data_IF_354621874528
#
_entry.id   IF_354621874528
#
_cell.length_a   1.000
_cell.length_b   1.000
_cell.length_c   1.000
_cell.angle_alpha   90.00
_cell.angle_beta   90.00
_cell.angle_gamma   90.00
#
_symmetry.space_group_name_H-M   'P 1'
#
loop_
_entity.id
_entity.type
_entity.pdbx_description
1 polymer ?
#
# COMPACT_ATOMS: atom_id res chain seq x y z
N UNK A 1 30.32 24.23 9.29
CA UNK A 1 28.86 23.83 9.11
C UNK A 1 29.14 23.46 7.67
N UNK A 2 28.95 22.23 6.88
CA UNK A 2 29.59 22.12 5.47
C UNK A 2 28.38 22.28 4.89
N UNK A 3 28.30 23.00 4.13
CA UNK A 3 27.59 23.39 2.98
C UNK A 3 26.61 22.44 2.40
N UNK A 4 27.50 20.87 2.24
CA UNK A 4 26.48 19.86 1.81
C UNK A 4 25.30 19.64 2.27
N UNK A 5 25.44 19.77 3.82
CA UNK A 5 24.31 18.80 4.70
C UNK A 5 23.39 19.66 4.02
N UNK A 6 23.31 21.21 4.21
CA UNK A 6 21.73 21.93 3.48
C UNK A 6 21.98 22.00 2.25
N UNK A 7 22.63 21.92 1.04
CA UNK A 7 22.13 21.39 -0.43
C UNK A 7 21.69 20.12 -0.17
N UNK A 8 21.74 19.13 0.61
CA UNK A 8 20.88 17.81 0.80
C UNK A 8 19.67 18.32 1.13
N UNK A 9 19.37 18.88 2.59
CA UNK A 9 18.49 18.78 3.08
C UNK A 9 17.07 19.88 1.83
N UNK A 10 18.06 20.78 1.38
CA UNK A 10 17.04 21.56 0.20
C UNK A 10 16.77 20.76 -0.54
N UNK A 11 17.41 19.55 -1.34
CA UNK A 11 16.82 18.67 -2.45
C UNK A 11 15.82 18.20 -1.84
N UNK A 12 15.93 17.68 -0.77
CA UNK A 12 14.52 16.71 -0.21
C UNK A 12 13.77 17.75 0.21
N UNK A 13 13.49 19.11 0.55
CA UNK A 13 12.58 19.62 0.93
C UNK A 13 11.86 19.83 -0.68
N UNK A 14 12.44 20.08 -1.56
CA UNK A 14 12.00 20.35 -3.07
C UNK A 14 11.18 19.31 -3.61
N UNK A 15 11.66 17.80 -3.25
CA UNK A 15 10.94 17.12 -3.84
C UNK A 15 9.76 16.59 -2.90
N UNK A 16 9.55 16.62 -1.97
CA UNK A 16 8.35 16.52 -1.30
C UNK A 16 7.30 17.90 -1.39
N UNK A 17 7.69 18.78 -1.64
CA UNK A 17 7.09 20.48 -2.04
C UNK A 17 6.61 19.70 -3.71
N UNK A 18 6.94 19.18 -4.48
CA UNK A 18 6.91 18.62 -5.87
C UNK A 18 5.47 17.80 -5.51
N UNK A 19 5.78 16.88 -4.31
CA UNK A 19 5.02 15.77 -4.24
C UNK A 19 3.80 16.25 -3.56
N UNK A 20 3.69 17.11 -3.00
CA UNK A 20 2.38 17.71 -2.64
C UNK A 20 1.51 18.81 -3.24
N UNK A 21 2.70 19.24 -4.39
CA UNK A 21 1.97 20.31 -5.67
C UNK A 21 1.32 19.34 -6.81
N UNK A 22 1.95 18.24 -6.80
CA UNK A 22 1.04 17.11 -7.72
C UNK A 22 0.04 16.03 -6.93
N UNK A 23 0.33 15.76 -6.33
CA UNK A 23 -0.84 15.12 -4.81
C UNK A 23 -2.29 16.22 -5.02
N UNK A 24 -1.70 17.41 -4.52
CA UNK A 24 -2.93 18.90 -4.55
C UNK A 24 -3.51 18.76 -6.11
N UNK A 25 -2.86 18.87 -6.99
CA UNK A 25 -3.15 18.97 -8.53
C UNK A 25 -4.41 17.72 -8.78
N UNK A 26 -3.81 16.62 -8.30
CA UNK A 26 -4.84 15.19 -8.79
C UNK A 26 -5.85 15.44 -7.42
N UNK A 27 -6.07 15.61 -6.58
CA UNK A 27 -7.28 16.13 -5.95
C UNK A 27 -8.15 17.06 -6.67
N UNK A 28 -7.59 17.98 -7.12
CA UNK A 28 -8.48 18.76 -8.34
C UNK A 28 -9.63 18.52 -9.03
N UNK A 29 -8.84 17.16 -9.71
CA UNK A 29 -9.90 16.22 -10.74
C UNK A 29 -10.06 15.55 -10.44
N UNK A 30 -10.36 15.26 -8.69
CA UNK A 30 -11.21 14.14 -8.01
C UNK A 30 -10.55 12.83 -7.72
N UNK A 31 -9.15 13.00 -8.18
CA UNK A 31 -8.49 11.41 -7.92
C UNK A 31 -7.97 11.96 -6.31
N UNK A 32 -7.35 10.30 -5.70
CA UNK A 32 -7.12 10.40 -4.69
C UNK A 32 -5.44 11.11 -4.61
N UNK A 33 -4.27 11.66 -3.72
CA UNK A 33 -3.38 12.21 -3.94
C UNK A 33 -2.53 11.37 -4.37
N UNK A 34 -2.63 9.91 -3.35
CA UNK A 34 -1.23 9.49 -3.88
C UNK A 34 -1.19 8.84 -5.42
N UNK A 35 -2.02 9.08 -6.17
CA UNK A 35 -1.57 9.41 -7.92
C UNK A 35 -0.41 10.45 -7.55
N UNK A 36 -0.73 11.64 -7.19
CA UNK A 36 0.23 12.89 -7.35
C UNK A 36 1.18 12.28 -6.90
N UNK A 37 1.77 11.62 -5.82
CA UNK A 37 2.72 11.87 -4.93
C UNK A 37 3.60 10.41 -5.79
N UNK A 38 2.78 9.19 -6.35
CA UNK A 38 3.84 8.51 -7.50
C UNK A 38 4.08 9.00 -8.53
N UNK A 39 3.04 9.91 -9.26
CA UNK A 39 3.68 10.95 -10.76
C UNK A 39 4.70 11.00 -10.38
N UNK A 40 4.91 11.96 -9.81
CA UNK A 40 6.02 12.65 -8.70
C UNK A 40 7.63 12.01 -8.62
N UNK A 41 7.15 10.78 -7.77
CA UNK A 41 8.48 9.26 -7.77
C UNK A 41 9.04 9.35 -9.02
N UNK A 42 7.96 8.48 -10.06
CA UNK A 42 7.92 8.46 -11.53
C UNK A 42 9.00 9.52 -12.46
N UNK A 43 7.99 10.51 -12.19
CA UNK A 43 8.77 11.85 -13.09
C UNK A 43 10.66 11.97 -12.50
N UNK A 44 10.97 11.62 -10.99
CA UNK A 44 11.65 12.31 -10.81
C UNK A 44 12.91 11.20 -10.73
N UNK A 45 12.68 9.68 -10.50
CA UNK A 45 13.24 8.38 -11.37
C UNK A 45 13.53 8.86 -12.60
N UNK A 46 12.67 9.53 -13.73
CA UNK A 46 12.84 9.44 -15.36
C UNK A 46 14.22 10.33 -15.42
N UNK A 47 14.09 11.35 -14.12
CA UNK A 47 15.40 12.56 -14.40
C UNK A 47 16.72 12.07 -13.62
N UNK A 48 16.90 10.97 -13.37
CA UNK A 48 17.49 10.33 -12.43
C UNK A 48 18.07 11.14 -11.25
N UNK A 49 16.87 11.60 -10.47
CA UNK A 49 17.10 12.07 -9.18
C UNK A 49 17.46 10.53 -8.27
N UNK A 50 18.43 11.18 -7.21
CA UNK A 50 18.16 9.86 -6.12
C UNK A 50 18.33 10.81 -4.97
N UNK A 51 17.06 9.93 -3.91
CA UNK A 51 16.65 10.35 -3.21
C UNK A 51 17.84 10.80 -1.62
N UNK A 52 17.57 11.79 -1.49
CA UNK A 52 18.63 12.02 0.08
C UNK A 52 19.10 10.87 0.76
N UNK A 53 19.12 11.04 2.38
CA UNK A 53 19.21 10.43 3.27
C UNK A 53 18.13 10.96 4.28
N UNK A 54 17.59 12.13 4.16
CA UNK A 54 16.47 12.85 5.29
C UNK A 54 14.84 12.41 4.65
N UNK A 55 15.25 12.48 3.46
CA UNK A 55 14.05 11.78 2.56
C UNK A 55 13.79 9.97 2.78
N UNK A 56 15.04 9.19 2.66
CA UNK A 56 14.55 7.68 3.35
C UNK A 56 14.36 7.94 4.88
N UNK A 57 15.09 8.45 5.79
CA UNK A 57 14.64 8.72 7.04
C UNK A 57 13.47 8.88 7.42
N UNK A 58 12.61 9.88 6.93
CA UNK A 58 11.17 10.83 6.74
C UNK A 58 10.41 9.66 6.37
N UNK A 59 11.07 8.60 4.93
CA UNK A 59 10.03 7.68 4.88
C UNK A 59 9.96 6.65 5.93
N UNK A 60 11.12 5.99 6.50
CA UNK A 60 10.75 4.98 6.98
C UNK A 60 9.64 5.49 8.48
N UNK A 61 10.35 7.02 9.06
CA UNK A 61 9.51 7.42 10.15
C UNK A 61 7.54 7.29 9.51
N UNK A 62 7.07 7.85 8.09
CA UNK A 62 6.44 7.80 7.76
C UNK A 62 5.65 6.54 7.63
N UNK A 63 6.13 5.29 7.19
CA UNK A 63 5.75 4.15 6.97
C UNK A 63 5.59 3.84 8.66
N UNK A 64 6.48 3.61 9.73
CA UNK A 64 6.21 3.27 11.28
C UNK A 64 5.14 3.89 11.68
N UNK A 65 4.68 5.60 11.69
CA UNK A 65 3.52 5.69 11.79
C UNK A 65 2.60 5.79 11.05
N UNK A 66 2.16 5.21 10.27
CA UNK A 66 0.99 4.16 9.22
C UNK A 66 0.78 3.60 9.72
N UNK A 67 1.77 2.14 10.16
CA UNK A 67 1.68 0.76 10.53
C UNK A 67 1.07 0.61 11.89
N UNK A 68 1.69 1.71 12.74
CA UNK A 68 1.13 2.08 14.27
C UNK A 68 -0.19 2.87 14.20
N UNK A 69 -0.67 3.69 13.32
CA UNK A 69 -1.73 4.07 13.52
C UNK A 69 -2.93 2.93 13.27
N UNK A 70 -2.52 1.93 12.04
CA UNK A 70 -3.55 1.19 11.60
C UNK A 70 -3.26 0.23 12.58
N UNK A 71 -2.15 -0.25 13.42
CA UNK A 71 -2.87 -0.82 14.44
C UNK A 71 -3.39 -0.37 15.41
N UNK A 72 -3.53 0.52 16.54
CA UNK A 72 -4.23 1.38 16.90
C UNK A 72 -5.70 1.42 16.42
N UNK A 73 -5.85 1.28 15.17
CA UNK A 73 -7.56 0.92 14.68
C UNK A 73 -8.10 -0.74 14.77
N UNK A 74 -6.81 -1.36 14.60
CA UNK A 74 -7.60 -2.84 14.70
C UNK A 74 -8.33 -3.14 15.99
N UNK A 75 -9.70 -3.67 15.45
CA UNK A 75 -10.40 -4.38 16.28
C UNK A 75 -10.38 -5.53 16.04
N UNK A 76 -10.36 -6.38 17.13
CA UNK A 76 -9.87 -7.93 16.99
C UNK A 76 -11.38 -8.73 16.45
N UNK A 77 -12.27 -8.23 17.27
CA UNK A 77 -13.62 -8.65 17.32
C UNK A 77 -14.02 -8.37 15.83
N UNK A 78 -14.06 -7.40 15.39
CA UNK A 78 -14.12 -7.79 13.92
C UNK A 78 -13.81 -8.33 12.89
N UNK A 79 -12.54 -8.65 12.94
CA UNK A 79 -11.73 -9.14 11.80
C UNK A 79 -11.81 -10.36 12.47
N UNK A 80 -12.01 -11.14 13.68
CA UNK A 80 -12.83 -12.72 13.52
C UNK A 80 -13.85 -12.92 13.06
N UNK A 81 -14.57 -12.52 12.67
CA UNK A 81 -15.98 -12.46 12.24
C UNK A 81 -15.81 -13.31 10.81
N UNK A 82 -16.48 -14.57 10.61
CA UNK A 82 -16.42 -14.98 9.54
C UNK A 82 -16.62 -14.47 8.10
N UNK A 83 -17.96 -13.64 8.25
CA UNK A 83 -18.21 -12.95 7.06
C UNK A 83 -17.12 -11.48 6.01
N UNK A 84 -15.70 -11.59 7.36
CA UNK A 84 -15.14 -10.83 7.28
C UNK A 84 -13.37 -11.50 6.84
N UNK A 85 -12.82 -12.43 7.02
CA UNK A 85 -11.92 -13.05 7.48
C UNK A 85 -11.95 -14.51 6.23
N UNK A 86 -13.07 -15.04 5.77
CA UNK A 86 -13.29 -15.80 5.01
C UNK A 86 -13.59 -15.15 4.19
N UNK A 87 -14.38 -13.90 3.50
CA UNK A 87 -14.70 -13.23 2.44
C UNK A 87 -13.47 -12.86 2.07
N UNK A 88 -12.39 -12.21 3.07
CA UNK A 88 -10.92 -11.45 2.65
C UNK A 88 -10.27 -12.66 2.32
N UNK A 89 -10.05 -13.68 2.28
CA UNK A 89 -8.99 -14.50 2.20
C UNK A 89 -9.72 -15.40 0.44
N UNK A 90 -11.04 -15.88 0.28
CA UNK A 90 -11.52 -16.04 -0.58
C UNK A 90 -11.18 -14.56 -1.56
N UNK A 91 -11.70 -13.91 -1.58
CA UNK A 91 -11.41 -12.60 -2.42
C UNK A 91 -10.05 -12.46 -2.81
N UNK A 92 -8.97 -12.74 -2.00
CA UNK A 92 -7.39 -12.55 -2.30
C UNK A 92 -7.42 -13.87 -2.73
N UNK A 93 -7.67 -14.94 -2.83
CA UNK A 93 -7.07 -16.38 -3.22
C UNK A 93 -7.70 -16.43 -5.03
N UNK A 94 -8.96 -15.81 -5.16
CA UNK A 94 -9.25 -15.79 -6.64
C UNK A 94 -8.61 -14.23 -7.28
N UNK A 95 -8.86 -13.34 -6.78
CA UNK A 95 -7.66 -12.55 -7.55
C UNK A 95 -6.22 -12.68 -8.19
N UNK A 96 -6.00 -13.35 -6.68
CA UNK A 96 -4.28 -13.96 -7.08
C UNK A 96 -4.81 -14.83 -8.07
N UNK A 97 -5.16 -15.61 -8.23
CA UNK A 97 -5.42 -17.03 -9.22
C UNK A 97 -6.02 -16.18 -10.36
N UNK A 98 -6.73 -15.54 -10.67
CA UNK A 98 -7.40 -15.07 -12.16
C UNK A 98 -6.10 -14.19 -12.80
N UNK A 99 -5.37 -13.30 -11.75
CA UNK A 99 -4.39 -12.02 -12.76
C UNK A 99 -3.09 -13.02 -12.62
N UNK A 100 -2.41 -14.00 -11.79
CA UNK A 100 -1.65 -14.57 -11.83
C UNK A 100 -1.56 -15.39 -13.37
N UNK A 101 -2.75 -15.93 -13.35
CA UNK A 101 -3.13 -16.34 -14.87
C UNK A 101 -3.27 -15.97 -15.76
N UNK A 102 -4.23 -14.73 -15.99
CA UNK A 102 -4.39 -13.95 -17.00
C UNK A 102 -2.68 -12.86 -17.09
N UNK A 103 -1.74 -12.52 -16.35
CA UNK A 103 -0.41 -11.82 -16.35
C UNK A 103 -0.08 -13.10 -16.75
N UNK A 104 0.04 -14.32 -16.72
CA UNK A 104 1.30 -15.25 -17.03
C UNK A 104 0.57 -15.78 -18.91
N UNK A 105 -0.79 -15.79 -19.06
CA UNK A 105 -0.99 -16.03 -19.95
C UNK A 105 -0.41 -15.23 -21.36
N UNK A 106 -0.49 -13.91 -21.02
CA UNK A 106 0.25 -12.40 -21.15
C UNK A 106 1.94 -12.87 -21.75
N UNK A 107 2.73 -13.54 -20.56
CA UNK A 107 3.97 -13.50 -21.48
C UNK A 107 4.12 -14.43 -22.24
N UNK A 108 2.88 -15.64 -22.40
CA UNK A 108 3.10 -16.47 -23.68
C UNK A 108 2.90 -15.97 -24.92
N UNK A 109 2.79 -14.86 -24.95
CA UNK A 109 2.81 -14.22 -26.58
C UNK A 109 4.22 -13.86 -26.82
N UNK A 110 5.52 -13.84 -26.55
CA UNK A 110 6.99 -14.01 -26.24
C UNK A 110 7.37 -12.43 -27.19
N UNK A 111 6.64 -11.05 -26.29
CA UNK A 111 7.13 -10.10 -26.90
C UNK A 111 8.22 -9.69 -25.80
N UNK A 112 9.40 -9.38 -26.24
CA UNK A 112 9.65 -8.90 -25.59
C UNK A 112 10.14 -7.89 -24.23
N UNK A 113 9.05 -7.18 -24.30
CA UNK A 113 8.47 -6.63 -22.72
C UNK A 113 7.85 -8.03 -21.89
N UNK A 114 7.42 -8.54 -21.89
CA UNK A 114 7.10 -9.99 -21.19
C UNK A 114 7.93 -10.59 -21.33
N UNK A 115 9.17 -11.25 -21.28
CA UNK A 115 10.49 -12.26 -21.73
C UNK A 115 10.69 -12.90 -20.13
N UNK A 116 10.70 -11.54 -19.19
CA UNK A 116 11.10 -11.94 -18.12
C UNK A 116 9.85 -12.46 -17.32
N UNK A 117 8.69 -12.62 -17.81
CA UNK A 117 7.43 -12.91 -16.51
C UNK A 117 7.37 -14.59 -16.28
N UNK A 118 8.24 -14.98 -15.59
CA UNK A 118 7.65 -16.47 -14.60
C UNK A 118 6.36 -16.45 -14.02
N UNK A 119 5.87 -17.55 -13.52
CA UNK A 119 4.63 -17.68 -13.09
C UNK A 119 5.11 -17.00 -11.53
N UNK A 120 6.21 -17.34 -11.41
CA UNK A 120 6.58 -16.56 -9.60
C UNK A 120 6.31 -15.25 -9.94
N UNK A 121 6.82 -14.42 -10.55
CA UNK A 121 6.65 -12.99 -11.17
C UNK A 121 5.52 -12.25 -11.32
N UNK A 122 4.85 -13.22 -11.82
CA UNK A 122 3.33 -12.74 -12.53
C UNK A 122 2.17 -13.19 -11.07
N UNK A 123 2.75 -14.21 -9.89
CA UNK A 123 1.92 -14.10 -8.87
C UNK A 123 1.93 -12.85 -7.84
N UNK A 124 3.16 -12.52 -8.26
CA UNK A 124 3.81 -11.29 -7.27
C UNK A 124 2.86 -10.29 -7.63
N UNK A 125 3.17 -9.92 -9.15
CA UNK A 125 2.04 -8.68 -9.30
C UNK A 125 0.86 -8.95 -8.98
N UNK A 126 0.27 -10.35 -9.25
CA UNK A 126 -1.03 -10.55 -9.12
C UNK A 126 -1.47 -10.08 -7.30
N UNK A 127 -0.76 -10.19 -6.71
CA UNK A 127 -0.61 -10.29 -5.49
C UNK A 127 -0.72 -9.27 -5.09
N UNK A 128 0.13 -8.28 -5.75
CA UNK A 128 -0.05 -6.53 -5.37
C UNK A 128 -1.15 -5.80 -5.61
N UNK A 129 -1.75 -6.82 -6.46
CA UNK A 129 -2.93 -6.09 -7.41
C UNK A 129 -4.27 -6.66 -6.65
N UNK A 130 -4.22 -7.43 -6.00
CA UNK A 130 -5.18 -8.47 -5.01
C UNK A 130 -5.92 -7.36 -3.86
N UNK A 131 -5.00 -6.32 -3.41
CA UNK A 131 -6.23 -5.55 -2.39
C UNK A 131 -6.89 -4.56 -2.71
N UNK A 132 -7.76 -4.03 -2.24
CA UNK A 132 -8.54 -3.09 -2.41
C UNK A 132 -7.85 -1.54 -1.50
N UNK A 133 -8.68 -0.32 -2.36
CA UNK A 133 -8.32 0.51 -1.75
C UNK A 133 -8.72 1.65 -0.81
N UNK A 134 -8.32 1.30 0.40
CA UNK A 134 -9.16 1.61 1.52
C UNK A 134 -9.70 3.07 1.90
N UNK A 135 -9.11 4.08 1.34
CA UNK A 135 -9.39 5.37 1.05
C UNK A 135 -10.39 5.64 0.86
N UNK A 136 -10.70 5.31 -0.94
CA UNK A 136 -11.17 5.01 -2.07
C UNK A 136 -12.89 4.74 -1.31
N UNK A 137 -12.98 3.19 -0.79
CA UNK A 137 -13.94 2.24 -0.13
C UNK A 137 -14.68 3.30 1.10
N UNK A 138 -13.83 3.41 1.93
CA UNK A 138 -14.15 5.13 3.33
C UNK A 138 -14.87 6.26 2.43
N UNK A 139 -14.44 6.76 1.73
CA UNK A 139 -15.00 8.08 0.93
C UNK A 139 -16.15 7.75 0.46
N UNK A 140 -16.59 6.66 -0.31
CA UNK A 140 -17.77 6.43 -0.91
C UNK A 140 -18.92 6.04 0.03
N UNK A 141 -18.11 5.08 1.04
CA UNK A 141 -18.84 4.89 2.36
C UNK A 141 -19.60 5.87 3.02
N UNK A 142 -18.64 6.86 3.62
CA UNK A 142 -18.91 7.94 3.59
C UNK A 142 -19.81 9.61 3.33
N UNK A 143 -19.71 9.73 1.41
CA UNK A 143 -20.31 10.53 1.47
C UNK A 143 -21.80 9.84 0.91
N UNK A 144 -22.46 8.49 1.11
CA UNK A 144 -23.53 7.56 1.15
C UNK A 144 -24.04 7.30 2.81
N UNK A 145 -23.19 8.18 3.63
CA UNK A 145 -24.11 8.03 4.85
C UNK A 145 -23.72 6.79 5.34
N UNK A 146 -23.47 5.20 4.92
CA UNK A 146 -23.37 4.38 4.78
C UNK A 146 -21.82 3.33 5.85
N UNK A 147 -21.37 4.39 6.30
CA UNK A 147 -20.57 4.12 7.27
C UNK A 147 -20.53 3.49 8.43
N UNK A 148 -22.23 3.13 9.11
CA UNK A 148 -22.75 2.71 10.45
C UNK A 148 -23.70 1.57 9.74
N UNK A 149 -23.73 1.25 8.26
CA UNK A 149 -24.66 0.01 7.66
C UNK A 149 -24.28 -0.67 8.35
N UNK A 150 -24.51 -2.46 8.12
CA UNK A 150 -24.33 -3.93 8.12
C UNK A 150 -22.83 -3.87 7.11
N UNK A 151 -23.01 -3.59 5.73
CA UNK A 151 -22.34 -3.80 4.42
C UNK A 151 -21.18 -3.23 4.78
N UNK A 152 -21.50 -2.01 5.28
CA UNK A 152 -20.43 -0.53 5.47
C UNK A 152 -19.63 -1.28 6.43
N UNK A 153 -19.45 -1.59 7.68
CA UNK A 153 -18.91 -2.45 8.78
C UNK A 153 -18.21 -3.90 7.67
N UNK A 154 -18.97 -4.27 7.85
CA UNK A 154 -18.41 -5.41 6.50
C UNK A 154 -17.02 -5.18 5.98
N UNK A 155 -17.08 -4.11 5.08
CA UNK A 155 -16.49 -3.71 3.92
C UNK A 155 -14.93 -3.20 4.42
N UNK A 156 -15.64 -2.11 5.60
CA UNK A 156 -14.24 -1.74 6.43
C UNK A 156 -13.67 -3.06 6.63
N UNK A 157 -14.08 -3.91 7.14
CA UNK A 157 -13.45 -5.29 8.05
C UNK A 157 -12.65 -5.79 6.94
N UNK A 158 -13.17 -6.04 5.82
CA UNK A 158 -12.23 -6.53 4.90
C UNK A 158 -11.19 -6.23 4.51
N UNK A 159 -11.30 -4.27 4.36
CA UNK A 159 -10.13 -3.83 3.95
C UNK A 159 -9.21 -3.49 5.30
N UNK A 160 -9.11 -3.74 6.35
CA UNK A 160 -8.43 -3.98 7.48
C UNK A 160 -8.03 -5.41 7.33
N UNK A 161 -8.32 -6.37 7.20
CA UNK A 161 -7.60 -7.54 7.11
C UNK A 161 -6.89 -7.56 5.57
N UNK A 162 -7.49 -7.26 4.53
CA UNK A 162 -6.17 -7.23 3.54
C UNK A 162 -5.32 -6.55 4.03
N UNK A 163 -5.26 -4.80 4.36
CA UNK A 163 -3.84 -4.66 4.73
C UNK A 163 -3.26 -5.02 5.56
N UNK A 164 -4.08 -6.00 6.96
CA UNK A 164 -3.01 -6.64 7.57
C UNK A 164 -2.11 -7.32 7.13
N UNK A 165 -2.80 -8.73 6.53
CA UNK A 165 -2.50 -9.80 5.19
C UNK A 165 -1.25 -9.02 4.45
N UNK A 166 -1.35 -7.70 3.76
CA UNK A 166 -0.05 -7.38 3.07
C UNK A 166 0.98 -6.53 4.01
N UNK A 167 0.93 -6.66 4.96
CA UNK A 167 2.17 -6.23 6.21
C UNK A 167 2.74 -7.61 6.40
N UNK A 168 1.80 -8.64 6.87
CA UNK A 168 2.22 -9.78 7.30
C UNK A 168 2.75 -10.22 6.36
N UNK A 169 2.30 -10.10 4.77
CA UNK A 169 3.50 -10.55 3.70
C UNK A 169 4.80 -9.78 3.53
N UNK A 170 4.57 -8.54 3.61
CA UNK A 170 5.84 -7.65 3.16
C UNK A 170 6.95 -8.35 4.49
N UNK A 171 6.47 -8.52 5.82
CA UNK A 171 7.58 -8.85 6.79
C UNK A 171 7.99 -9.86 6.23
N UNK A 172 7.82 -11.17 5.99
CA UNK A 172 7.80 -12.48 5.85
C UNK A 172 8.92 -12.43 4.51
N UNK A 173 8.30 -11.62 3.59
CA UNK A 173 9.33 -11.62 2.55
C UNK A 173 10.85 -10.65 2.44
N UNK A 174 10.82 -9.99 3.60
CA UNK A 174 11.96 -9.89 4.04
C UNK A 174 12.67 -10.40 5.23
N UNK A 175 12.11 -11.64 5.52
CA UNK A 175 12.64 -12.91 6.63
C UNK A 175 12.91 -12.11 7.75
N UNK A 176 12.16 -11.25 7.93
CA UNK A 176 12.46 -10.47 9.63
C UNK A 176 10.96 -11.06 10.11
N UNK A 177 11.17 -12.36 10.57
CA UNK A 177 10.02 -12.90 11.41
C UNK A 177 9.23 -12.20 13.13
N UNK A 178 8.66 -11.40 13.10
CA UNK A 178 8.26 -10.51 14.38
C UNK A 178 8.90 -11.32 15.48
N UNK A 179 9.32 -10.34 16.39
CA UNK A 179 9.90 -11.10 17.62
C UNK A 179 8.83 -11.39 18.45
N UNK A 180 9.15 -12.42 19.33
CA UNK A 180 7.75 -13.33 20.42
C UNK A 180 6.72 -11.62 20.84
N UNK A 181 8.05 -10.91 21.63
CA UNK A 181 7.47 -9.56 22.43
C UNK A 181 6.98 -9.04 21.67
N UNK A 182 6.44 -8.85 20.05
CA UNK A 182 5.10 -7.66 19.54
C UNK A 182 3.96 -8.87 20.09
N UNK A 183 3.49 -10.12 20.34
CA UNK A 183 2.67 -10.77 20.91
C UNK A 183 1.76 -9.98 22.07
N UNK A 184 2.90 -9.15 23.03
CA UNK A 184 2.43 -8.29 23.86
C UNK A 184 1.80 -7.06 23.67
N UNK A 185 1.88 -6.81 22.41
CA UNK A 185 0.98 -5.31 22.23
C UNK A 185 -0.28 -5.48 22.10
N UNK A 186 -1.02 -6.64 21.85
CA UNK A 186 -2.08 -7.30 21.78
C UNK A 186 -3.23 -6.91 23.68
N UNK A 187 -2.19 -6.97 24.31
CA UNK A 187 -2.56 -6.81 25.70
C UNK A 187 -2.53 -5.60 26.18
N UNK A 188 -2.10 -4.23 25.19
CA UNK A 188 -2.20 -3.04 25.65
C UNK A 188 -3.41 -2.54 25.23
#
# INVERSE_FOLDING_TARGET
MDFEWVAIALGDVTWISLAFLFGFLARQVNLPPLVGFLATGFLLNYLGVVSGEMLLKLADLGITLLLFTVGLKLNLKVLVKPQVWSVTLIHIIIIIGLFSSAIYAISLLNTPLFETLDFKSSALIAFALSFSSTVFVVKVLEEKGEMNSFHGRIAIGILVMQDLMAVIFLAASTGKIPSYWALLLFLL
#
